data_IF_750540468363
#
_entry.id   IF_750540468363
#
_cell.length_a   1.000
_cell.length_b   1.000
_cell.length_c   1.000
_cell.angle_alpha   90.00
_cell.angle_beta   90.00
_cell.angle_gamma   90.00
#
_symmetry.space_group_name_H-M   'P 1'
#
loop_
_entity.id
_entity.type
_entity.pdbx_description
1 polymer ?
#
# COMPACT_ATOMS: atom_id res chain seq x y z
N UNK A 1 -5.86 5.67 -33.82
CA UNK A 1 -4.49 5.88 -32.68
C UNK A 1 -5.96 5.00 -31.39
N UNK A 2 -5.65 4.01 -31.01
CA UNK A 2 -6.19 3.39 -30.22
C UNK A 2 -6.00 4.34 -28.46
N UNK A 3 -6.89 5.08 -27.92
CA UNK A 3 -6.85 5.70 -26.95
C UNK A 3 -6.84 4.30 -25.90
N UNK A 4 -5.28 4.63 -24.96
CA UNK A 4 -4.55 3.90 -24.23
C UNK A 4 -6.19 3.90 -22.65
N UNK A 5 -6.67 3.00 -22.93
CA UNK A 5 -7.57 2.50 -21.66
C UNK A 5 -7.00 2.85 -20.30
N UNK A 6 -6.78 3.67 -19.32
CA UNK A 6 -6.44 3.39 -18.39
C UNK A 6 -6.89 2.68 -17.44
N UNK A 7 -6.37 2.50 -16.07
CA UNK A 7 -7.13 1.88 -15.10
C UNK A 7 -8.04 2.65 -14.42
N UNK A 8 -9.18 2.33 -13.95
CA UNK A 8 -10.25 2.93 -12.35
C UNK A 8 -9.31 4.03 -11.63
N UNK A 9 -8.38 3.46 -11.40
CA UNK A 9 -6.98 3.70 -10.10
C UNK A 9 -6.74 5.11 -10.63
N UNK A 10 -6.08 5.16 -11.88
CA UNK A 10 -5.31 5.89 -12.73
C UNK A 10 -6.07 7.06 -12.92
N UNK A 11 -7.72 7.26 -13.90
CA UNK A 11 -8.72 7.78 -13.41
C UNK A 11 -9.02 8.80 -12.74
N UNK A 12 -8.61 8.29 -11.48
CA UNK A 12 -9.43 8.92 -10.24
C UNK A 12 -7.77 9.71 -10.16
N UNK A 13 -7.28 9.56 -9.72
CA UNK A 13 -5.89 9.79 -9.75
C UNK A 13 -5.08 10.82 -10.60
N UNK A 14 -5.63 10.94 -12.00
CA UNK A 14 -5.66 11.36 -13.08
C UNK A 14 -6.60 13.08 -12.58
N UNK A 15 -7.80 12.78 -12.36
CA UNK A 15 -8.93 13.86 -12.21
C UNK A 15 -8.40 14.45 -10.62
N UNK A 16 -7.86 13.74 -9.59
CA UNK A 16 -7.19 14.59 -8.32
C UNK A 16 -6.30 15.39 -8.95
N UNK A 17 -5.29 14.69 -9.44
CA UNK A 17 -3.96 15.75 -9.92
C UNK A 17 -4.18 16.90 -10.66
N UNK A 18 -4.93 16.99 -11.74
CA UNK A 18 -5.31 18.10 -12.29
C UNK A 18 -6.40 19.04 -11.75
N UNK A 19 -7.21 18.35 -10.98
CA UNK A 19 -8.65 19.14 -10.27
C UNK A 19 -7.61 19.98 -9.43
N UNK A 20 -6.75 19.64 -9.07
CA UNK A 20 -6.42 20.75 -7.74
C UNK A 20 -4.59 20.74 -8.38
N UNK A 21 -4.30 20.76 -9.32
CA UNK A 21 -2.97 21.41 -9.87
C UNK A 21 -3.62 22.47 -10.74
N UNK A 22 -5.09 22.73 -11.56
CA UNK A 22 -5.55 23.80 -12.19
C UNK A 22 -6.18 24.66 -11.50
N UNK A 23 -6.17 24.49 -10.48
CA UNK A 23 -7.57 25.83 -9.55
C UNK A 23 -6.79 26.74 -8.77
N UNK A 24 -7.00 27.69 -9.80
CA UNK A 24 -5.75 29.06 -9.16
C UNK A 24 -6.04 30.08 -7.64
N UNK A 25 -7.47 29.60 -7.52
CA UNK A 25 -7.63 30.05 -6.20
C UNK A 25 -7.16 29.42 -4.77
N UNK A 26 -7.48 27.54 -5.01
CA UNK A 26 -7.30 27.06 -3.92
C UNK A 26 -5.91 26.20 -4.02
N UNK A 27 -5.09 26.79 -5.08
CA UNK A 27 -3.73 26.05 -5.14
C UNK A 27 -2.94 25.90 -3.81
N UNK A 28 -2.67 24.72 -3.81
CA UNK A 28 -1.37 24.43 -2.45
C UNK A 28 -0.75 23.13 -2.64
N UNK A 29 0.13 23.15 -2.31
CA UNK A 29 1.29 21.60 -2.13
C UNK A 29 0.56 20.78 -1.83
N UNK A 30 0.64 21.61 -0.13
CA UNK A 30 -0.05 20.73 1.15
C UNK A 30 -1.33 19.98 0.50
N UNK A 31 -1.92 21.06 -0.13
CA UNK A 31 -3.45 20.56 -0.25
C UNK A 31 -3.73 19.20 -1.83
N UNK A 32 -2.51 19.30 -2.72
CA UNK A 32 -2.35 18.79 -3.57
C UNK A 32 -1.87 17.03 -3.10
N UNK A 33 -0.69 17.19 -1.95
CA UNK A 33 0.16 15.91 -1.68
C UNK A 33 -1.09 15.50 -0.79
N UNK A 34 -1.68 16.04 0.11
CA UNK A 34 -2.87 14.96 0.97
C UNK A 34 -3.83 14.54 -0.16
N UNK A 35 -4.47 15.58 -1.04
CA UNK A 35 -5.60 14.60 -1.68
C UNK A 35 -5.00 13.73 -2.58
N UNK A 36 -3.67 13.61 -3.41
CA UNK A 36 -3.30 12.72 -3.78
C UNK A 36 -3.13 11.60 -3.10
N UNK A 37 -2.72 11.22 -1.53
CA UNK A 37 -2.87 10.49 -0.58
C UNK A 37 -4.10 10.03 -0.13
N UNK A 38 -5.09 10.77 -0.20
CA UNK A 38 -6.24 10.05 0.64
C UNK A 38 -7.09 9.40 -0.70
N UNK A 39 -6.68 10.18 -2.28
CA UNK A 39 -7.43 9.40 -3.60
C UNK A 39 -6.84 7.98 -3.81
N UNK A 40 -5.71 7.82 -3.02
CA UNK A 40 -4.51 6.41 -3.31
C UNK A 40 -5.63 5.60 -2.23
N UNK A 41 -5.27 5.86 -1.18
CA UNK A 41 -6.15 5.64 0.03
C UNK A 41 -7.53 4.79 -0.82
N UNK A 42 -8.40 6.16 -0.84
CA UNK A 42 -9.86 5.53 -1.10
C UNK A 42 -9.83 4.30 -2.36
N UNK A 43 -8.73 4.67 -3.24
CA UNK A 43 -8.92 3.45 -4.63
C UNK A 43 -8.91 1.85 -3.84
N UNK A 44 -7.84 1.95 -2.93
CA UNK A 44 -7.86 0.38 -2.25
C UNK A 44 -8.86 -0.09 -1.39
N UNK A 45 -9.27 0.85 -0.41
CA UNK A 45 -10.61 0.88 0.39
C UNK A 45 -11.31 0.41 -0.91
N UNK A 46 -11.65 1.18 -1.88
CA UNK A 46 -13.28 0.85 -2.85
C UNK A 46 -12.99 -0.20 -3.51
N UNK A 47 -11.61 -0.76 -3.33
CA UNK A 47 -11.67 -2.02 -4.16
C UNK A 47 -11.74 -1.97 -5.68
N UNK A 48 -11.35 -0.74 -6.12
CA UNK A 48 -11.02 -0.23 -7.20
C UNK A 48 -9.79 -1.32 -8.14
N UNK A 49 -9.98 -1.56 -9.05
CA UNK A 49 -8.98 -2.37 -9.90
C UNK A 49 -8.02 -1.46 -10.09
N UNK A 50 -6.47 -2.31 -10.19
CA UNK A 50 -5.44 -1.82 -10.53
C UNK A 50 -5.03 -2.37 -11.68
N UNK A 51 -4.43 -1.80 -12.62
CA UNK A 51 -3.32 -2.24 -13.69
C UNK A 51 -2.15 -2.69 -12.99
N UNK A 52 -1.33 -4.00 -13.67
CA UNK A 52 -0.05 -4.24 -13.08
C UNK A 52 0.82 -3.36 -12.97
N UNK A 53 0.95 -2.26 -13.90
CA UNK A 53 1.84 -1.21 -14.10
C UNK A 53 1.29 -0.20 -13.07
N UNK A 54 0.57 0.04 -12.87
CA UNK A 54 -0.12 1.20 -12.12
C UNK A 54 0.80 2.11 -11.00
N UNK A 55 1.51 1.45 -10.55
CA UNK A 55 2.54 1.86 -9.25
C UNK A 55 3.45 2.50 -9.70
N UNK A 56 3.85 1.82 -10.58
CA UNK A 56 5.45 2.57 -11.91
C UNK A 56 4.51 3.86 -12.59
N UNK A 57 3.21 3.68 -13.23
CA UNK A 57 2.77 4.78 -13.73
C UNK A 57 3.02 6.19 -12.85
N UNK A 58 1.92 5.82 -11.38
CA UNK A 58 1.53 6.83 -10.42
C UNK A 58 3.14 7.32 -10.32
N UNK A 59 4.17 6.49 -9.54
CA UNK A 59 5.67 7.04 -9.06
C UNK A 59 6.25 7.78 -10.14
N UNK A 60 5.73 7.39 -11.62
CA UNK A 60 6.77 8.62 -12.41
C UNK A 60 5.78 9.73 -12.72
N UNK A 61 4.88 9.93 -12.62
CA UNK A 61 3.87 10.78 -13.34
C UNK A 61 3.46 11.78 -12.41
N UNK A 62 3.13 11.43 -10.76
CA UNK A 62 2.47 12.26 -9.95
C UNK A 62 3.09 12.62 -8.93
N UNK A 63 4.81 12.69 -9.15
CA UNK A 63 5.83 13.47 -7.71
C UNK A 63 5.49 12.30 -6.70
N UNK A 64 5.85 11.03 -6.83
CA UNK A 64 5.32 10.06 -5.27
C UNK A 64 5.68 10.59 -4.29
N UNK A 65 7.30 11.13 -4.45
CA UNK A 65 8.17 11.28 -3.29
C UNK A 65 7.68 12.26 -2.71
N UNK A 66 7.01 13.05 -2.73
CA UNK A 66 6.28 14.00 -2.07
C UNK A 66 5.03 13.83 -1.25
N UNK A 67 4.36 12.80 -1.49
CA UNK A 67 3.09 12.57 -1.09
C UNK A 67 2.79 11.06 -0.72
N UNK A 68 3.12 9.76 -1.26
CA UNK A 68 3.24 8.52 -1.01
C UNK A 68 4.47 8.25 -0.04
N UNK A 69 5.75 8.85 0.49
CA UNK A 69 6.38 7.98 1.24
C UNK A 69 7.62 6.81 0.24
N UNK A 70 7.67 6.03 0.94
CA UNK A 70 8.02 4.77 0.39
C UNK A 70 6.94 3.77 -0.23
N UNK A 71 5.50 3.96 0.11
CA UNK A 71 4.57 3.30 -0.23
C UNK A 71 4.10 2.20 0.61
N UNK A 72 4.79 1.98 1.60
CA UNK A 72 4.49 0.49 2.02
C UNK A 72 3.35 0.98 2.75
N UNK A 73 3.00 2.04 3.49
CA UNK A 73 1.63 2.18 4.07
C UNK A 73 0.34 2.19 2.99
N UNK A 74 0.58 2.40 1.90
CA UNK A 74 -0.41 1.50 0.86
C UNK A 74 -0.44 0.10 0.34
N UNK A 75 0.73 -0.35 0.58
CA UNK A 75 1.20 -1.91 0.82
C UNK A 75 0.36 -2.67 1.50
N UNK A 76 0.73 -2.19 3.04
CA UNK A 76 0.03 -2.47 3.95
C UNK A 76 -1.95 -2.58 3.77
N UNK A 77 -2.21 -1.18 3.86
CA UNK A 77 -3.18 -1.07 3.72
C UNK A 77 -4.38 -2.07 2.33
N UNK A 78 -3.57 -2.24 1.19
CA UNK A 78 -3.85 -3.27 0.10
C UNK A 78 -3.69 -4.64 1.08
N UNK A 79 -3.46 -4.96 1.77
CA UNK A 79 -3.15 -6.43 2.36
C UNK A 79 -4.13 -6.33 3.13
N UNK A 80 -4.67 -5.22 4.11
CA UNK A 80 -5.84 -5.28 4.83
C UNK A 80 -6.79 -5.46 4.57
N UNK A 81 -7.41 -4.31 3.23
CA UNK A 81 -8.35 -4.27 2.43
C UNK A 81 -8.48 -5.58 1.51
N UNK A 82 -7.46 -6.16 1.92
CA UNK A 82 -7.63 -7.53 0.66
C UNK A 82 -7.81 -7.17 -0.62
N UNK A 83 -7.37 -6.23 -1.51
CA UNK A 83 -7.59 -5.99 -2.66
C UNK A 83 -6.33 -6.51 -3.53
N UNK A 84 -6.49 -7.37 -3.63
CA UNK A 84 -5.69 -8.38 -4.87
C UNK A 84 -5.30 -7.61 -5.61
N UNK A 85 -5.70 -7.10 -6.23
CA UNK A 85 -5.03 -6.18 -7.47
C UNK A 85 -3.93 -5.12 -7.37
N UNK A 86 -4.39 -4.37 -6.34
CA UNK A 86 -3.57 -3.33 -6.01
C UNK A 86 -2.23 -4.06 -5.21
N UNK A 87 -2.09 -5.28 -4.83
CA UNK A 87 -1.37 -6.07 -3.45
C UNK A 87 -0.16 -6.56 -4.84
N UNK A 88 -0.92 -7.07 -6.12
CA UNK A 88 -0.08 -7.65 -7.27
C UNK A 88 0.32 -6.58 -7.56
N UNK A 89 -0.44 -5.36 -8.15
CA UNK A 89 0.41 -4.12 -8.47
C UNK A 89 1.78 -3.48 -7.75
N UNK A 90 1.23 -3.69 -6.13
CA UNK A 90 2.71 -3.22 -5.58
C UNK A 90 3.70 -3.95 -5.34
N UNK A 91 3.38 -5.45 -5.61
CA UNK A 91 4.47 -6.60 -5.49
C UNK A 91 5.29 -6.06 -7.16
N UNK A 92 4.87 -6.46 -8.43
CA UNK A 92 5.39 -5.89 -9.26
C UNK A 92 6.23 -4.70 -9.35
N UNK A 93 5.77 -3.47 -8.56
CA UNK A 93 6.20 -2.59 -9.06
C UNK A 93 7.63 -2.54 -8.08
N UNK A 94 7.50 -2.92 -6.62
CA UNK A 94 8.61 -2.97 -5.62
C UNK A 94 9.42 -4.41 -5.92
N UNK A 95 9.03 -4.75 -7.12
CA UNK A 95 10.05 -6.42 -7.18
C UNK A 95 9.58 -7.20 -5.52
N UNK A 96 8.45 -6.82 -4.79
CA UNK A 96 8.26 -7.62 -3.38
C UNK A 96 7.75 -8.95 -3.78
N UNK A 97 8.33 -9.93 -2.76
CA UNK A 97 8.45 -11.16 -2.94
C UNK A 97 6.78 -11.45 -1.71
N UNK A 98 5.94 -12.17 -2.52
CA UNK A 98 4.55 -12.89 -1.74
C UNK A 98 4.96 -13.56 -0.49
N UNK A 99 4.98 -13.46 0.73
CA UNK A 99 4.99 -13.65 1.77
C UNK A 99 3.62 -14.17 2.51
N UNK A 100 3.14 -15.58 2.26
CA UNK A 100 1.63 -15.93 2.57
C UNK A 100 2.32 -17.18 3.57
N UNK A 101 1.19 -16.45 5.08
CA UNK A 101 1.39 -17.53 6.18
C UNK A 101 0.21 -17.96 6.35
N UNK A 102 0.18 -18.70 7.71
CA UNK A 102 -1.26 -19.02 8.18
C UNK A 102 -1.65 -18.07 9.59
N UNK A 103 -2.72 -18.03 9.81
CA UNK A 103 -3.06 -17.43 10.97
C UNK A 103 -2.29 -15.76 11.52
N UNK A 104 -2.52 -15.46 10.67
CA UNK A 104 -1.88 -13.60 10.57
C UNK A 104 -3.00 -12.97 11.16
N UNK A 105 -2.50 -12.02 12.27
CA UNK A 105 -2.93 -10.82 12.21
C UNK A 105 -2.56 -9.64 12.15
N UNK A 106 -3.31 -8.34 11.36
CA UNK A 106 -2.96 -6.99 10.82
C UNK A 106 -3.38 -6.27 12.27
N UNK A 107 -3.07 -5.20 12.21
CA UNK A 107 -3.53 -4.02 12.95
C UNK A 107 -2.69 -2.64 12.08
N UNK A 108 -3.90 -2.19 11.42
CA UNK A 108 -3.53 -0.61 10.67
C UNK A 108 -5.03 0.02 11.04
N UNK A 109 -4.41 1.27 11.82
CA UNK A 109 -5.94 2.64 11.83
C UNK A 109 -7.01 2.40 12.07
N UNK A 110 -7.21 1.84 13.64
CA UNK A 110 -8.42 1.25 14.03
C UNK A 110 -9.25 -0.13 13.75
N UNK A 111 -8.33 -0.64 12.69
CA UNK A 111 -8.75 -1.94 12.20
C UNK A 111 -7.66 -3.37 12.13
N UNK A 112 -8.63 -4.07 12.98
CA UNK A 112 -7.76 -5.64 13.72
C UNK A 112 -8.83 -6.76 12.29
N UNK A 113 -7.84 -7.37 11.99
CA UNK A 113 -8.05 -8.26 10.77
C UNK A 113 -7.32 -9.12 10.81
N UNK A 114 -7.90 -10.85 11.04
CA UNK A 114 -7.65 -12.31 11.43
C UNK A 114 -7.72 -12.79 10.18
N UNK A 115 -6.94 -13.74 10.38
CA UNK A 115 -7.10 -14.24 8.51
C UNK A 115 -6.01 -15.54 8.73
N UNK A 116 -6.77 -16.85 8.74
CA UNK A 116 -6.34 -18.38 8.55
C UNK A 116 -5.27 -18.62 7.31
N UNK A 117 -5.34 -18.03 6.53
CA UNK A 117 -4.30 -17.17 5.81
C UNK A 117 -4.02 -16.01 4.67
N UNK A 118 -2.79 -15.70 5.21
CA UNK A 118 -2.85 -13.83 4.63
C UNK A 118 -1.58 -13.81 4.12
N UNK A 119 -0.97 -12.73 3.55
CA UNK A 119 -0.10 -11.87 3.14
C UNK A 119 0.48 -11.48 4.11
N UNK A 120 1.77 -11.11 3.99
CA UNK A 120 2.28 -10.00 5.43
C UNK A 120 2.91 -8.72 4.94
N UNK A 121 2.51 -7.91 5.44
CA UNK A 121 2.70 -6.62 5.66
C UNK A 121 3.51 -6.22 6.75
N UNK A 122 3.97 -4.93 6.70
CA UNK A 122 4.66 -4.56 8.25
C UNK A 122 3.64 -4.21 9.37
N UNK A 123 3.75 -4.82 10.57
CA UNK A 123 2.68 -4.59 11.33
C UNK A 123 2.29 -6.37 11.12
N UNK A 124 2.12 -6.63 10.57
CA UNK A 124 1.42 -8.56 10.50
C UNK A 124 2.11 -8.83 11.75
N UNK A 125 1.29 -9.92 12.22
CA UNK A 125 1.84 -11.21 13.68
C UNK A 125 1.23 -12.14 13.04
N UNK A 126 2.53 -13.49 13.14
CA UNK A 126 2.50 -14.60 13.11
C UNK A 126 2.87 -15.18 14.01
N UNK A 127 2.91 -16.50 13.94
CA UNK A 127 3.66 -17.53 14.62
C UNK A 127 4.95 -17.88 13.76
N UNK A 128 5.81 -17.79 14.42
CA UNK A 128 7.30 -18.50 13.94
C UNK A 128 7.71 -19.55 15.04
N UNK A 129 8.69 -20.54 14.51
CA UNK A 129 9.22 -21.30 15.41
C UNK A 129 8.80 -21.04 16.84
N UNK A 130 7.02 -21.67 17.22
CA UNK A 130 6.81 -21.13 18.46
C UNK A 130 6.28 -20.44 18.95
N UNK A 131 6.91 -19.10 18.44
CA UNK A 131 7.27 -17.63 19.05
C UNK A 131 6.06 -16.73 17.99
N UNK A 132 5.69 -16.05 18.59
CA UNK A 132 4.52 -14.90 18.32
C UNK A 132 5.45 -13.50 17.59
N UNK A 133 5.47 -13.41 16.77
CA UNK A 133 6.31 -11.90 16.16
C UNK A 133 5.68 -11.17 15.16
N UNK A 134 6.31 -10.14 15.04
CA UNK A 134 5.81 -9.29 14.28
C UNK A 134 6.32 -8.70 13.12
N UNK A 135 6.29 -8.59 11.99
CA UNK A 135 6.76 -7.87 11.03
C UNK A 135 7.24 -6.74 10.77
N UNK A 136 8.29 -6.11 11.30
CA UNK A 136 9.17 -4.74 11.22
C UNK A 136 9.52 -4.41 9.73
N UNK A 137 10.11 -5.03 8.85
CA UNK A 137 10.46 -4.50 7.29
C UNK A 137 10.45 -5.25 6.72
N UNK A 138 11.20 -5.13 5.53
CA UNK A 138 11.08 -6.00 4.05
C UNK A 138 12.37 -5.75 3.56
N UNK A 139 13.38 -7.52 2.98
CA UNK A 139 14.44 -7.10 2.23
C UNK A 139 14.28 -7.48 1.08
N UNK A 140 13.51 -6.55 0.10
CA UNK A 140 13.17 -7.03 -1.40
C UNK A 140 13.74 -7.31 -2.51
N UNK A 141 15.41 -6.95 -2.03
CA UNK A 141 16.32 -7.20 -3.02
C UNK A 141 16.82 -8.97 -2.81
N UNK A 142 16.92 -9.32 -1.26
CA UNK A 142 16.55 -10.61 -0.84
C UNK A 142 16.00 -11.90 -0.71
N UNK A 143 14.71 -10.64 -1.19
CA UNK A 143 13.59 -11.85 -0.45
C UNK A 143 13.27 -12.56 0.55
N UNK A 144 13.51 -10.92 1.54
CA UNK A 144 13.57 -11.60 3.23
C UNK A 144 12.32 -10.71 3.41
N UNK A 145 11.76 -11.64 4.94
CA UNK A 145 11.14 -11.03 5.76
C UNK A 145 11.90 -10.59 7.10
N UNK A 146 11.91 -9.59 8.01
CA UNK A 146 12.42 -9.28 9.07
C UNK A 146 11.17 -9.16 10.18
N UNK A 147 11.16 -10.07 11.19
CA UNK A 147 10.66 -10.01 11.78
C UNK A 147 10.58 -10.08 13.47
N UNK A 148 10.30 -9.53 14.70
CA UNK A 148 10.60 -9.48 15.77
C UNK A 148 9.46 -10.01 16.83
N UNK A 149 10.32 -10.58 17.61
CA UNK A 149 9.07 -10.98 19.26
C UNK A 149 9.83 -9.99 19.74
N UNK A 150 8.96 -9.48 20.82
CA UNK A 150 8.93 -8.64 21.64
C UNK A 150 8.56 -8.91 23.38
N UNK A 151 9.38 -9.21 24.65
CA UNK A 151 8.79 -9.27 25.79
C UNK A 151 8.21 -8.08 26.07
N UNK A 152 7.21 -8.49 27.28
CA UNK A 152 6.60 -7.94 28.20
C UNK A 152 7.44 -7.03 28.54
N UNK A 153 7.89 -5.79 29.07
CA UNK A 153 8.27 -5.01 29.77
C UNK A 153 7.72 -5.13 31.30
N UNK A 154 8.65 -5.82 32.07
CA UNK A 154 8.59 -5.85 33.50
C UNK A 154 8.09 -4.32 34.07
N UNK A 155 7.22 -3.56 34.37
CA UNK A 155 6.99 -2.98 35.46
C UNK A 155 7.54 -2.97 36.80
#
# INVERSE_FOLDING_TARGET
MNEVKLSPVLELLRLTWWGVHENPTMWSWARLNRCMHDALHLTIEAGLEFGLDDFAYISKKFRWGYWAGDGEGFYCHAVIENNMSAIKAYEYHSNRKSFIVNDVLQWWRCSNTSRNRGRLAIGSTFTWQGERVTVTSFDDKNSKVIACSYKQRQL
#
